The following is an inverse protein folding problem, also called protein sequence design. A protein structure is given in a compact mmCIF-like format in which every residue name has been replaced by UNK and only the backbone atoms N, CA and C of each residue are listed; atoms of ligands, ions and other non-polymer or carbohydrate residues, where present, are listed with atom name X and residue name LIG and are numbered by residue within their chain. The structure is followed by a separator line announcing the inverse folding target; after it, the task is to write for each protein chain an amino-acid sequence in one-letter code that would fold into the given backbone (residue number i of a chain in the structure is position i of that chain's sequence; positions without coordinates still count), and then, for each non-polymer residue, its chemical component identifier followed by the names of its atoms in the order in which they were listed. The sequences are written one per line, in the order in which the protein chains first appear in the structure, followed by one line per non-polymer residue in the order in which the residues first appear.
data_IF_916695716148
#
_entry.id   IF_916695716148
#
_cell.length_a   1.000
_cell.length_b   1.000
_cell.length_c   1.000
_cell.angle_alpha   90.00
_cell.angle_beta   90.00
_cell.angle_gamma   90.00
#
_symmetry.space_group_name_H-M   'P 1'
#
loop_
_entity.id
_entity.type
_entity.pdbx_description
1 polymer ?
#
# COMPACT_ATOMS: atom_id res chain seq x y z
N UNK A 1 28.31 -71.58 -24.19
CA UNK A 1 27.43 -70.32 -24.27
C UNK A 1 26.79 -69.84 -23.21
N UNK A 2 26.91 -70.42 -21.82
CA UNK A 2 26.03 -69.95 -21.04
C UNK A 2 26.34 -68.43 -20.49
N UNK A 3 27.49 -68.17 -20.29
CA UNK A 3 27.89 -66.89 -19.80
C UNK A 3 27.92 -65.57 -19.90
N UNK A 4 27.27 -65.41 -21.83
CA UNK A 4 27.00 -64.17 -22.40
C UNK A 4 25.41 -63.34 -21.86
N UNK A 5 24.41 -64.52 -21.76
CA UNK A 5 23.26 -64.13 -21.27
C UNK A 5 23.11 -63.82 -19.87
N UNK A 6 23.73 -64.50 -18.89
CA UNK A 6 23.61 -63.86 -17.50
C UNK A 6 24.43 -62.34 -17.40
N UNK A 7 25.15 -62.42 -17.81
CA UNK A 7 25.94 -61.26 -17.81
C UNK A 7 25.10 -59.81 -18.42
N UNK A 8 24.26 -59.69 -19.93
CA UNK A 8 23.20 -59.17 -20.02
C UNK A 8 22.13 -58.82 -18.72
N UNK A 9 21.19 -60.32 -18.69
CA UNK A 9 20.70 -59.76 -17.48
C UNK A 9 21.20 -59.10 -16.12
N UNK A 10 21.92 -59.13 -16.07
CA UNK A 10 22.69 -58.84 -14.43
C UNK A 10 23.16 -57.42 -14.93
N UNK A 11 22.83 -57.28 -15.76
CA UNK A 11 23.72 -55.86 -16.48
C UNK A 11 22.00 -54.70 -16.41
N UNK A 12 21.05 -55.79 -17.12
CA UNK A 12 19.88 -54.98 -17.25
C UNK A 12 18.86 -54.95 -15.61
N UNK A 13 19.56 -55.71 -14.76
CA UNK A 13 18.67 -55.81 -13.45
C UNK A 13 19.44 -54.62 -12.69
N UNK A 14 20.69 -54.39 -12.89
CA UNK A 14 21.47 -52.93 -12.63
C UNK A 14 21.11 -51.95 -13.09
N UNK A 15 20.39 -52.12 -14.40
CA UNK A 15 19.75 -50.53 -14.88
C UNK A 15 18.70 -50.56 -14.44
N UNK A 16 17.93 -51.32 -14.35
CA UNK A 16 16.41 -50.96 -13.78
C UNK A 16 16.51 -50.71 -12.01
N UNK A 17 17.38 -51.19 -11.60
CA UNK A 17 17.70 -50.67 -10.00
C UNK A 17 18.49 -48.96 -10.02
N UNK A 18 19.00 -49.20 -11.33
CA UNK A 18 19.24 -47.71 -11.22
C UNK A 18 18.58 -46.71 -11.93
N UNK A 19 16.70 -47.10 -11.93
CA UNK A 19 15.64 -46.34 -12.13
C UNK A 19 15.56 -44.89 -11.37
N UNK A 20 15.55 -43.61 -11.28
CA UNK A 20 15.10 -43.08 -10.54
C UNK A 20 14.01 -43.59 -9.30
N UNK A 21 13.64 -43.63 -8.16
CA UNK A 21 12.70 -44.02 -7.34
C UNK A 21 11.74 -42.64 -7.63
N UNK A 22 10.26 -43.10 -7.63
CA UNK A 22 9.36 -41.93 -7.52
C UNK A 22 9.77 -40.98 -6.57
N UNK A 23 10.20 -41.12 -5.53
CA UNK A 23 10.48 -39.87 -4.79
C UNK A 23 11.80 -39.23 -5.77
N UNK A 24 13.08 -39.77 -5.92
CA UNK A 24 13.75 -39.24 -6.35
C UNK A 24 13.40 -38.34 -8.23
N UNK A 25 12.76 -38.87 -8.42
CA UNK A 25 11.96 -38.29 -9.78
C UNK A 25 10.99 -36.87 -9.27
N UNK A 26 10.55 -36.85 -8.13
CA UNK A 26 9.91 -35.80 -7.92
C UNK A 26 10.76 -34.78 -6.98
N UNK A 27 11.87 -35.08 -6.72
CA UNK A 27 13.11 -34.16 -6.07
C UNK A 27 13.32 -33.31 -7.17
N UNK A 28 14.12 -34.24 -8.19
CA UNK A 28 14.81 -34.12 -9.18
C UNK A 28 13.83 -32.70 -10.26
N UNK A 29 12.27 -32.86 -10.40
CA UNK A 29 11.41 -32.45 -10.70
C UNK A 29 11.10 -30.35 -9.97
N UNK A 30 11.52 -30.90 -8.62
CA UNK A 30 10.87 -29.63 -8.20
C UNK A 30 12.39 -29.24 -7.82
N UNK A 31 13.94 -29.63 -8.33
CA UNK A 31 15.24 -28.88 -8.37
C UNK A 31 14.85 -28.05 -9.49
N UNK A 32 14.48 -28.46 -10.53
CA UNK A 32 14.13 -27.86 -11.94
C UNK A 32 13.39 -26.58 -11.80
N UNK A 33 12.28 -27.28 -11.17
CA UNK A 33 11.03 -26.04 -10.76
C UNK A 33 11.63 -24.84 -9.99
N UNK A 34 12.59 -24.80 -8.92
CA UNK A 34 13.12 -23.92 -8.22
C UNK A 34 14.23 -23.12 -9.33
N UNK A 35 15.03 -23.98 -10.08
CA UNK A 35 15.94 -23.32 -11.20
C UNK A 35 14.98 -22.57 -11.76
N UNK A 36 13.80 -23.10 -12.87
CA UNK A 36 13.15 -22.46 -13.74
C UNK A 36 12.56 -21.05 -12.85
N UNK A 37 12.20 -21.02 -11.67
CA UNK A 37 11.52 -19.72 -10.75
C UNK A 37 12.75 -18.61 -10.82
N UNK A 38 13.93 -19.39 -10.24
CA UNK A 38 15.51 -18.53 -10.32
C UNK A 38 15.73 -17.90 -11.41
N UNK A 39 15.69 -18.50 -12.92
CA UNK A 39 15.51 -18.43 -14.24
C UNK A 39 14.95 -17.10 -14.82
N UNK A 40 13.95 -16.98 -14.07
CA UNK A 40 12.61 -16.12 -14.10
C UNK A 40 13.17 -14.29 -13.20
N UNK A 41 13.15 -14.97 -12.43
CA UNK A 41 13.75 -13.65 -11.20
C UNK A 41 14.97 -12.99 -12.16
N UNK A 42 15.45 -13.64 -12.71
CA UNK A 42 17.25 -12.93 -12.96
C UNK A 42 16.12 -12.41 -14.49
N UNK A 43 15.56 -12.92 -15.01
CA UNK A 43 14.97 -12.63 -16.43
C UNK A 43 14.53 -10.84 -16.04
N UNK A 44 13.19 -10.80 -14.77
CA UNK A 44 12.52 -9.96 -14.24
C UNK A 44 13.51 -8.79 -14.08
N UNK A 45 14.94 -9.45 -13.46
CA UNK A 45 15.72 -8.03 -12.82
C UNK A 45 16.54 -7.44 -13.78
N UNK A 46 16.70 -8.31 -15.30
CA UNK A 46 17.45 -7.93 -15.99
C UNK A 46 16.51 -6.43 -16.79
N UNK A 47 15.26 -7.05 -17.10
CA UNK A 47 14.25 -5.90 -17.51
C UNK A 47 14.25 -5.24 -16.46
N UNK A 48 14.42 -4.87 -15.46
CA UNK A 48 14.26 -3.69 -14.74
C UNK A 48 15.96 -2.70 -14.53
N UNK A 49 16.62 -3.37 -15.20
CA UNK A 49 17.86 -3.07 -15.58
C UNK A 49 18.14 -1.57 -16.36
N UNK A 50 18.01 -0.43 -15.51
CA UNK A 50 17.66 1.23 -16.90
C UNK A 50 18.73 0.87 -17.71
N UNK A 51 18.55 1.44 -19.03
CA UNK A 51 19.21 1.05 -20.17
C UNK A 51 20.22 2.16 -20.31
N UNK A 52 20.98 2.16 -20.98
CA UNK A 52 22.27 3.29 -21.10
C UNK A 52 20.97 4.36 -21.73
N UNK A 53 20.35 4.38 -22.22
CA UNK A 53 18.59 5.59 -22.71
C UNK A 53 18.30 5.87 -21.38
N UNK A 54 18.34 5.06 -20.30
CA UNK A 54 17.37 5.78 -19.94
C UNK A 54 18.66 7.09 -18.58
N UNK A 55 19.73 6.45 -18.22
CA UNK A 55 20.71 6.65 -17.72
C UNK A 55 21.48 8.01 -18.39
N UNK A 56 21.07 8.33 -19.40
CA UNK A 56 20.94 9.64 -20.49
C UNK A 56 19.83 10.74 -20.25
N UNK A 57 18.96 10.33 -20.18
CA UNK A 57 17.65 10.97 -19.75
C UNK A 57 17.70 11.30 -18.20
N UNK A 58 18.29 10.61 -17.10
CA UNK A 58 18.59 10.79 -15.80
C UNK A 58 19.72 11.81 -15.88
N UNK A 59 20.59 11.92 -16.64
CA UNK A 59 22.17 12.55 -16.64
C UNK A 59 21.66 13.70 -17.61
N UNK A 60 20.12 14.26 -18.44
CA UNK A 60 19.94 15.69 -19.02
C UNK A 60 19.12 15.98 -17.90
N UNK A 61 18.43 15.43 -17.10
CA UNK A 61 17.91 15.84 -15.42
C UNK A 61 18.76 16.54 -14.69
N UNK A 62 19.38 15.37 -14.48
CA UNK A 62 20.64 16.39 -13.58
C UNK A 62 21.28 17.53 -13.93
N UNK A 63 21.79 17.23 -15.17
CA UNK A 63 22.17 19.45 -16.08
C UNK A 63 21.23 20.18 -16.17
N UNK A 64 19.78 19.76 -15.99
CA UNK A 64 18.90 20.59 -15.82
C UNK A 64 18.59 21.46 -14.42
N UNK A 65 18.71 20.32 -13.63
CA UNK A 65 18.65 20.66 -12.05
C UNK A 65 20.11 21.48 -11.70
N UNK A 66 21.03 21.14 -12.00
CA UNK A 66 22.12 21.82 -11.70
C UNK A 66 22.30 23.36 -12.46
N UNK A 67 22.17 23.49 -13.44
CA UNK A 67 22.02 24.74 -14.42
C UNK A 67 20.90 25.92 -13.56
N UNK A 68 19.58 24.81 -13.38
CA UNK A 68 18.71 25.52 -12.31
C UNK A 68 19.31 26.13 -10.82
N UNK A 69 20.43 25.20 -10.44
CA UNK A 69 20.75 25.46 -9.35
C UNK A 69 21.83 26.61 -9.23
N UNK A 70 22.32 26.52 -10.51
CA UNK A 70 23.64 27.99 -10.35
C UNK A 70 22.97 29.12 -11.13
N UNK A 71 21.49 29.45 -11.69
CA UNK A 71 20.94 30.30 -11.77
C UNK A 71 20.54 31.10 -10.55
N UNK A 72 19.96 30.44 -9.55
CA UNK A 72 19.35 30.92 -8.51
C UNK A 72 20.16 30.67 -7.07
N UNK A 73 21.61 30.86 -6.99
CA UNK A 73 22.28 30.99 -6.11
C UNK A 73 21.45 31.45 -4.39
N UNK A 74 20.95 32.67 -4.99
CA UNK A 74 19.73 33.22 -3.68
C UNK A 74 18.68 32.54 -3.22
N UNK A 75 17.94 31.37 -4.09
CA UNK A 75 16.76 31.36 -3.64
C UNK A 75 17.09 30.14 -2.70
N UNK A 76 18.58 29.31 -3.21
CA UNK A 76 18.58 28.05 -2.63
C UNK A 76 19.41 28.23 -1.06
N UNK A 77 20.06 29.24 -0.82
CA UNK A 77 20.48 29.73 0.36
C UNK A 77 19.33 30.11 1.26
N UNK A 78 18.08 31.17 1.06
CA UNK A 78 16.79 31.05 1.20
C UNK A 78 16.04 29.74 1.42
N UNK A 79 16.12 28.59 1.01
CA UNK A 79 15.46 27.44 0.59
C UNK A 79 16.23 26.35 1.74
N UNK A 80 17.55 26.63 1.95
CA UNK A 80 18.37 26.02 2.85
C UNK A 80 18.17 26.62 4.54
N UNK A 81 18.22 27.69 4.41
CA UNK A 81 18.06 28.45 5.68
C UNK A 81 16.36 28.15 6.27
N UNK A 82 15.62 28.33 5.24
CA UNK A 82 14.01 27.75 5.26
C UNK A 82 13.96 26.13 4.74
N UNK A 83 14.53 25.49 5.28
CA UNK A 83 14.21 23.73 5.97
C UNK A 83 13.52 24.10 7.23
N UNK A 84 12.13 24.31 6.60
CA UNK A 84 11.36 24.15 7.74
C UNK A 84 11.29 24.05 8.88
N UNK A 85 11.74 25.19 9.62
CA UNK A 85 10.57 25.46 10.89
C UNK A 85 9.04 25.15 10.16
N UNK A 86 8.64 24.13 10.72
CA UNK A 86 7.50 23.45 10.54
C UNK A 86 6.38 24.50 11.31
N UNK A 87 5.89 25.52 10.78
CA UNK A 87 4.94 26.07 11.40
C UNK A 87 4.09 25.29 12.46
N UNK A 88 4.39 25.67 13.37
CA UNK A 88 3.32 24.48 14.20
C UNK A 88 2.17 24.64 13.86
N UNK A 89 1.41 23.66 13.15
CA UNK A 89 0.01 23.55 12.75
C UNK A 89 -0.58 23.88 13.66
N UNK A 90 -1.10 25.63 13.73
CA UNK A 90 -1.77 25.84 14.23
C UNK A 90 -3.05 25.21 14.41
N UNK A 91 -3.21 24.24 15.09
CA UNK A 91 -4.72 23.50 15.20
C UNK A 91 -6.12 24.39 15.46
N UNK A 92 -6.04 25.77 14.68
CA UNK A 92 -7.27 26.51 15.06
C UNK A 92 -8.94 25.59 15.44
N UNK A 93 -8.91 25.79 17.26
CA UNK A 93 -9.82 25.06 17.31
C UNK A 93 -10.94 25.43 16.50
N UNK A 94 -12.12 24.26 16.07
CA UNK A 94 -13.21 24.09 15.19
C UNK A 94 -13.90 25.36 15.77
N UNK A 95 -14.89 26.05 14.87
CA UNK A 95 -15.33 27.21 15.01
C UNK A 95 -16.97 27.05 15.62
N UNK A 96 -17.78 27.41 16.43
CA UNK A 96 -18.94 26.79 16.99
C UNK A 96 -20.08 26.72 15.79
N UNK A 97 -19.79 27.68 14.50
CA UNK A 97 -20.81 27.36 13.71
C UNK A 97 -19.84 26.20 12.38
N UNK A 98 -18.71 25.27 12.71
CA UNK A 98 -18.16 24.61 11.99
C UNK A 98 -18.48 23.14 12.64
N UNK A 99 -18.51 22.73 13.94
CA UNK A 99 -19.71 21.81 15.00
C UNK A 99 -21.50 22.32 14.68
N UNK A 100 -21.87 22.95 14.66
CA UNK A 100 -23.41 23.25 14.07
C UNK A 100 -23.35 22.34 12.61
N UNK A 101 -22.40 22.82 11.68
CA UNK A 101 -22.52 22.19 10.29
C UNK A 101 -22.31 20.61 10.41
N UNK A 102 -21.23 19.67 11.27
CA UNK A 102 -20.86 18.77 11.39
C UNK A 102 -22.23 17.82 11.97
N UNK A 103 -22.79 18.61 12.84
CA UNK A 103 -23.93 17.85 13.25
C UNK A 103 -25.30 18.08 12.24
N UNK A 104 -25.04 18.91 11.49
CA UNK A 104 -26.48 18.66 10.30
C UNK A 104 -25.56 17.57 9.27
N UNK A 105 -24.69 17.62 9.14
CA UNK A 105 -24.12 16.13 8.19
C UNK A 105 -24.23 15.12 9.16
N UNK A 106 -23.93 15.10 10.28
CA UNK A 106 -24.33 13.79 11.00
C UNK A 106 -25.37 13.41 10.89
N UNK A 107 -26.28 14.55 10.54
CA UNK A 107 -28.15 13.83 10.68
C UNK A 107 -28.48 13.28 9.11
N UNK A 108 -27.46 14.17 8.14
CA UNK A 108 -27.67 13.60 7.30
C UNK A 108 -26.50 12.00 7.10
N UNK A 109 -26.03 11.73 7.62
CA UNK A 109 -24.71 10.59 7.29
C UNK A 109 -25.26 9.60 8.54
N UNK A 110 -26.42 9.93 9.02
CA UNK A 110 -26.85 9.02 10.07
C UNK A 110 -28.03 8.28 9.33
N UNK A 111 -28.52 8.77 8.37
CA UNK A 111 -30.16 8.15 7.04
C UNK A 111 -29.38 7.12 6.23
N UNK A 112 -28.08 7.16 6.28
CA UNK A 112 -27.76 6.47 4.87
C UNK A 112 -26.83 4.91 5.41
N UNK A 113 -27.13 4.16 4.77
CA UNK A 113 -26.54 2.52 5.09
C UNK A 113 -24.65 2.72 5.02
N UNK A 114 -23.97 1.78 5.34
CA UNK A 114 -22.68 1.48 5.83
C UNK A 114 -21.96 1.48 4.89
N UNK A 115 -22.41 1.06 3.47
CA UNK A 115 -21.34 1.09 2.51
C UNK A 115 -21.96 2.69 1.93
N UNK A 116 -22.88 3.27 1.77
CA UNK A 116 -22.98 4.16 1.56
C UNK A 116 -22.45 5.68 1.72
N UNK A 117 -22.28 5.23 3.40
CA UNK A 117 -21.84 6.12 4.49
C UNK A 117 -20.26 5.85 3.89
N UNK A 118 -19.40 5.08 3.50
CA UNK A 118 -18.12 4.87 3.31
C UNK A 118 -17.65 5.45 1.88
N UNK A 119 -18.54 5.38 1.10
CA UNK A 119 -18.38 5.76 -0.38
C UNK A 119 -18.62 7.46 -0.82
N UNK A 120 -19.53 8.20 0.67
CA UNK A 120 -20.04 9.33 0.48
C UNK A 120 -18.77 10.32 1.32
N UNK A 121 -18.09 9.57 2.38
CA UNK A 121 -16.62 9.94 3.24
C UNK A 121 -16.00 9.60 2.53
N UNK A 122 -15.61 9.14 1.29
CA UNK A 122 -14.11 8.83 0.25
C UNK A 122 -14.49 10.14 -0.50
N UNK A 123 -15.51 10.62 -0.54
CA UNK A 123 -15.25 11.73 -1.98
C UNK A 123 -14.54 13.20 -0.73
N UNK A 124 -13.69 14.02 -1.47
CA UNK A 124 -12.69 14.47 -0.90
C UNK A 124 -13.45 15.98 -0.78
N UNK A 125 -14.04 16.10 -2.00
CA UNK A 125 -14.66 17.44 -2.20
C UNK A 125 -15.82 17.81 -1.44
N UNK A 126 -16.58 16.86 -1.08
CA UNK A 126 -17.77 16.99 -0.35
C UNK A 126 -17.38 16.74 1.32
N UNK A 127 -16.51 16.33 1.31
CA UNK A 127 -16.34 16.07 2.84
C UNK A 127 -14.48 15.88 2.72
N UNK A 128 -13.80 17.13 3.06
CA UNK A 128 -12.50 17.79 3.38
C UNK A 128 -12.55 17.39 5.16
N UNK A 129 -11.18 17.05 5.67
CA UNK A 129 -10.89 16.77 6.69
C UNK A 129 -11.22 17.51 7.86
N UNK A 130 -11.55 18.77 7.70
CA UNK A 130 -11.51 20.13 8.35
C UNK A 130 -13.54 19.37 9.23
N UNK A 131 -13.99 18.93 7.77
CA UNK A 131 -15.60 18.47 7.89
C UNK A 131 -15.71 17.03 8.69
N UNK A 132 -14.94 16.94 8.31
CA UNK A 132 -14.49 15.04 9.00
C UNK A 132 -14.09 14.86 10.39
N UNK A 133 -13.48 16.18 10.88
CA UNK A 133 -13.50 16.59 12.18
C UNK A 133 -14.44 17.13 12.87
N UNK A 134 -15.08 18.06 12.62
CA UNK A 134 -16.22 18.38 13.10
C UNK A 134 -16.92 17.31 13.29
N UNK A 135 -17.77 16.82 12.07
CA UNK A 135 -18.61 15.33 12.84
C UNK A 135 -18.53 14.63 14.01
N UNK A 136 -16.64 14.31 13.93
CA UNK A 136 -16.38 13.33 14.95
C UNK A 136 -16.69 14.16 16.60
N UNK A 137 -15.92 15.53 16.38
CA UNK A 137 -16.52 16.59 17.92
C UNK A 137 -17.48 16.37 17.92
N UNK A 138 -19.16 16.59 17.22
CA UNK A 138 -20.10 16.46 16.95
C UNK A 138 -20.57 15.53 17.97
N UNK A 139 -20.04 14.33 16.94
CA UNK A 139 -20.29 12.34 18.03
C UNK A 139 -19.46 12.78 19.51
N UNK A 140 -19.09 14.01 20.14
CA UNK A 140 -18.19 13.85 21.44
C UNK A 140 -16.74 13.30 21.23
N UNK A 141 -16.32 13.10 19.82
CA UNK A 141 -15.44 12.30 19.60
C UNK A 141 -13.68 13.34 19.65
N UNK A 142 -13.26 13.56 20.55
CA UNK A 142 -11.61 14.79 20.18
C UNK A 142 -10.67 13.94 19.77
N UNK A 143 -10.34 14.85 18.41
CA UNK A 143 -9.24 13.85 17.10
C UNK A 143 -8.10 14.17 17.11
N UNK A 144 -6.54 13.65 17.45
CA UNK A 144 -5.50 14.11 17.71
C UNK A 144 -5.20 14.86 16.24
N UNK A 145 -4.87 15.80 16.55
CA UNK A 145 -4.14 16.47 14.59
C UNK A 145 -3.46 15.37 13.90
N UNK A 146 -2.80 14.87 14.24
CA UNK A 146 -2.26 13.36 13.84
C UNK A 146 -2.40 12.14 13.01
N UNK A 147 -3.95 12.21 12.98
CA UNK A 147 -4.68 11.19 12.70
C UNK A 147 -4.54 11.68 10.84
N UNK A 148 -4.71 10.53 9.86
CA UNK A 148 -4.61 10.76 8.69
C UNK A 148 -6.25 10.64 8.10
N UNK A 149 -6.89 10.94 7.03
CA UNK A 149 -7.99 11.30 6.26
C UNK A 149 -8.73 9.93 6.54
N UNK A 150 -8.35 8.79 5.76
CA UNK A 150 -8.89 7.58 6.29
C UNK A 150 -9.04 7.45 7.52
N UNK A 151 -8.07 7.18 8.14
CA UNK A 151 -8.43 7.18 9.75
C UNK A 151 -9.41 7.51 10.35
N UNK A 152 -9.63 9.15 9.94
CA UNK A 152 -10.53 9.83 10.66
C UNK A 152 -12.33 9.26 9.48
N UNK A 153 -12.58 9.32 8.35
CA UNK A 153 -13.67 8.58 7.67
C UNK A 153 -14.09 7.24 8.71
N UNK A 154 -13.19 6.29 8.52
CA UNK A 154 -13.44 4.70 9.23
C UNK A 154 -13.89 4.80 11.02
N UNK A 155 -13.60 5.95 11.80
CA UNK A 155 -13.91 6.15 12.68
C UNK A 155 -15.16 6.96 12.74
N UNK A 156 -15.50 8.15 11.95
CA UNK A 156 -16.50 8.36 11.65
C UNK A 156 -18.06 7.07 11.45
N UNK A 157 -17.50 6.20 10.50
CA UNK A 157 -18.13 5.25 10.26
C UNK A 157 -18.65 4.59 11.23
N UNK A 158 -17.66 3.96 11.64
CA UNK A 158 -17.71 3.06 13.27
C UNK A 158 -18.64 3.57 14.43
N UNK A 159 -18.27 4.54 14.65
CA UNK A 159 -19.10 5.79 15.68
C UNK A 159 -20.73 5.83 15.13
N UNK A 160 -20.87 6.27 13.93
CA UNK A 160 -22.32 6.30 13.52
C UNK A 160 -22.89 5.04 13.56
N UNK A 161 -22.25 3.51 13.06
CA UNK A 161 -22.89 2.30 12.86
C UNK A 161 -23.04 1.73 14.59
N UNK A 162 -21.71 2.28 15.22
CA UNK A 162 -22.17 1.65 16.78
C UNK A 162 -23.56 2.86 17.73
N UNK A 163 -23.72 3.79 17.06
CA UNK A 163 -24.70 4.22 17.65
C UNK A 163 -26.21 3.85 17.10
N UNK A 164 -26.25 3.47 15.84
CA UNK A 164 -27.56 3.00 15.30
C UNK A 164 -27.70 1.70 16.15
N UNK A 165 -26.79 0.85 16.01
CA UNK A 165 -26.73 -0.46 17.01
C UNK A 165 -26.93 -0.35 17.88
N UNK A 166 -26.64 0.60 18.95
CA UNK A 166 -27.07 0.78 19.99
C UNK A 166 -28.90 1.12 20.67
N UNK A 167 -29.05 2.26 19.68
CA UNK A 167 -30.20 2.69 19.53
C UNK A 167 -31.69 1.54 19.01
N UNK A 168 -31.17 1.02 17.98
CA UNK A 168 -32.17 -0.25 17.77
C UNK A 168 -31.83 -1.61 18.71
N UNK A 169 -31.06 -1.68 19.91
CA UNK A 169 -31.32 -2.40 21.51
C UNK A 169 -31.90 -2.04 21.92
N UNK A 170 -32.03 -0.37 22.63
CA UNK A 170 -32.53 0.32 23.11
C UNK A 170 -34.06 0.62 22.80
N UNK A 171 -34.74 0.50 21.68
CA UNK A 171 -35.88 0.81 21.71
C UNK A 171 -36.49 -0.44 21.14
N UNK A 172 -35.90 -1.53 21.54
CA UNK A 172 -36.54 -3.25 21.97
C UNK A 172 -37.14 -3.54 23.45
#
# INVERSE_FOLDING_TARGET
MRSRESSFVRRLKTLTEALPSPTEKEEIRRDIQELIDFLKMLSEAVARIPTSEDTLALRRSLDDIEKRLETDKRAILLNLVNLRKKSPITNKPLSTGDIEQGRKDLDTLSKLDFEELKQTLKDEKAYPIKRIRAILEALGVHVSSKKIRSELSDLVVTKISNYKGYESLRNK
#
